data_IF_718727763248
#
_entry.id   IF_718727763248
#
_cell.length_a   1.000
_cell.length_b   1.000
_cell.length_c   1.000
_cell.angle_alpha   90.00
_cell.angle_beta   90.00
_cell.angle_gamma   90.00
#
_symmetry.space_group_name_H-M   'P 1'
#
loop_
_entity.id
_entity.type
_entity.pdbx_description
1 polymer ?
#
# COMPACT_ATOMS: atom_id res chain seq x y z
N UNK A 1 34.25 -10.68 1.34
CA UNK A 1 33.05 -10.88 1.51
C UNK A 1 31.85 -11.80 0.66
N UNK A 2 30.95 -12.60 1.34
CA UNK A 2 30.27 -13.57 0.65
C UNK A 2 29.75 -12.98 -0.04
N UNK A 3 29.30 -13.28 -2.16
CA UNK A 3 29.31 -12.73 -2.69
C UNK A 3 27.55 -13.17 -2.45
N UNK A 4 26.90 -14.00 -1.85
CA UNK A 4 25.99 -14.74 -1.30
C UNK A 4 24.90 -13.02 -0.73
N UNK A 5 25.46 -12.38 0.19
CA UNK A 5 24.13 -11.61 0.38
C UNK A 5 24.14 -10.31 -0.43
N UNK A 6 24.93 -10.03 -1.17
CA UNK A 6 25.07 -9.14 -2.43
C UNK A 6 23.22 -9.09 -3.71
N UNK A 7 23.89 -10.89 -3.80
CA UNK A 7 22.74 -11.38 -4.73
C UNK A 7 21.73 -11.72 -4.20
N UNK A 8 21.81 -11.82 -2.84
CA UNK A 8 20.18 -11.53 -2.03
C UNK A 8 19.68 -10.45 -2.14
N UNK A 9 20.24 -9.37 -1.84
CA UNK A 9 19.74 -8.15 -1.87
C UNK A 9 19.41 -8.01 -3.22
N UNK A 10 19.57 -8.06 -4.26
CA UNK A 10 19.64 -7.87 -5.50
C UNK A 10 18.38 -8.42 -6.19
N UNK A 11 18.21 -9.32 -6.37
CA UNK A 11 16.71 -10.24 -5.86
C UNK A 11 15.84 -10.02 -5.13
N UNK A 12 15.69 -9.30 -3.74
CA UNK A 12 14.93 -8.87 -2.83
C UNK A 12 14.45 -7.52 -3.61
N UNK A 13 15.09 -6.69 -4.34
CA UNK A 13 14.88 -5.39 -4.47
C UNK A 13 14.24 -5.27 -5.94
N UNK A 14 14.49 -6.76 -6.96
CA UNK A 14 13.75 -6.60 -7.93
C UNK A 14 11.89 -7.16 -7.27
N UNK A 15 12.01 -8.11 -6.51
CA UNK A 15 11.15 -8.67 -5.93
C UNK A 15 9.91 -7.42 -5.95
N UNK A 16 10.62 -6.42 -4.78
CA UNK A 16 9.96 -4.67 -3.95
C UNK A 16 9.52 -4.20 -5.35
N UNK A 17 10.58 -4.07 -6.04
CA UNK A 17 10.28 -2.92 -7.63
C UNK A 17 9.03 -3.69 -7.57
N UNK A 18 8.71 -5.19 -8.53
CA UNK A 18 7.82 -5.73 -9.21
C UNK A 18 5.90 -5.49 -7.86
N UNK A 19 6.40 -5.96 -6.82
CA UNK A 19 5.53 -5.94 -5.91
C UNK A 19 5.05 -4.14 -5.68
N UNK A 20 5.90 -3.20 -5.69
CA UNK A 20 5.20 -1.35 -5.31
C UNK A 20 4.57 -1.58 -6.96
N UNK A 21 5.16 -1.93 -8.32
CA UNK A 21 4.30 -1.73 -10.05
C UNK A 21 3.01 -2.36 -9.59
N UNK A 22 3.11 -3.84 -9.14
CA UNK A 22 1.51 -4.50 -8.88
C UNK A 22 0.85 -3.97 -7.88
N UNK A 23 1.09 -3.24 -7.19
CA UNK A 23 0.33 -2.59 -5.78
C UNK A 23 -0.14 -1.53 -6.42
N UNK A 24 0.33 -0.57 -7.18
CA UNK A 24 0.00 0.63 -8.02
C UNK A 24 -0.64 0.26 -8.64
N UNK A 25 -0.89 -0.50 -10.02
CA UNK A 25 -1.27 -1.14 -11.08
C UNK A 25 -3.15 -1.61 -10.50
N UNK A 26 -2.75 -2.65 -9.32
CA UNK A 26 -4.19 -3.12 -8.44
C UNK A 26 -4.89 -1.73 -7.83
N UNK A 27 -4.14 -0.90 -6.85
CA UNK A 27 -5.36 0.06 -6.98
C UNK A 27 -5.63 0.99 -7.86
N UNK A 28 -5.21 1.49 -8.93
CA UNK A 28 -5.44 2.03 -9.84
C UNK A 28 -6.95 0.89 -10.41
N UNK A 29 -7.09 -0.26 -10.72
CA UNK A 29 -8.06 -1.18 -11.19
C UNK A 29 -9.09 -1.27 -10.44
N UNK A 30 -8.85 -0.89 -9.16
CA UNK A 30 -9.91 -0.92 -8.35
C UNK A 30 -10.47 0.53 -7.74
N UNK A 31 -9.80 1.76 -8.23
CA UNK A 31 -10.58 3.13 -8.05
C UNK A 31 -11.64 2.50 -9.29
N UNK A 32 -11.04 2.15 -10.54
CA UNK A 32 -12.43 2.86 -11.52
C UNK A 32 -13.58 1.73 -11.56
N UNK A 33 -12.63 0.02 -11.00
CA UNK A 33 -13.84 -0.81 -10.94
C UNK A 33 -14.92 -0.40 -9.94
N UNK A 34 -14.60 0.20 -8.63
CA UNK A 34 -15.23 1.12 -7.90
C UNK A 34 -16.83 2.08 -8.18
N UNK A 35 -16.23 2.79 -9.10
CA UNK A 35 -18.01 2.97 -9.79
C UNK A 35 -19.00 2.48 -10.30
N UNK A 36 -18.10 1.37 -10.95
CA UNK A 36 -19.31 0.57 -12.20
C UNK A 36 -19.82 -0.35 -11.31
N UNK A 37 -18.76 -0.89 -10.20
CA UNK A 37 -19.51 -1.82 -9.24
C UNK A 37 -20.19 -1.32 -8.49
N UNK A 38 -20.49 0.12 -8.00
CA UNK A 38 -21.62 0.74 -7.69
C UNK A 38 -22.93 0.43 -8.03
N UNK A 39 -22.31 1.20 -9.48
CA UNK A 39 -23.60 0.84 -10.64
C UNK A 39 -24.65 0.02 -10.51
N UNK A 40 -23.04 -1.14 -10.99
CA UNK A 40 -24.11 -3.06 -11.20
C UNK A 40 -24.43 -2.96 -10.00
N UNK A 41 -24.48 -2.90 -9.25
CA UNK A 41 -24.82 -3.12 -7.39
C UNK A 41 -26.20 -2.42 -7.62
N UNK A 42 -26.47 -1.11 -7.82
CA UNK A 42 -27.55 -0.36 -7.87
C UNK A 42 -28.68 -1.00 -8.45
N UNK A 43 -28.55 -1.44 -10.03
CA UNK A 43 -28.95 -2.09 -11.27
C UNK A 43 -29.75 -3.70 -10.81
N UNK A 44 -28.74 -4.33 -10.01
CA UNK A 44 -28.85 -5.25 -9.33
C UNK A 44 -30.15 -5.98 -8.78
N UNK A 45 -29.35 -4.96 -7.40
CA UNK A 45 -30.84 -4.52 -6.32
C UNK A 45 -32.31 -4.06 -7.26
N UNK A 46 -32.06 -3.74 -8.28
CA UNK A 46 -33.69 -2.66 -8.90
C UNK A 46 -34.20 -4.25 -9.36
N UNK A 47 -33.48 -4.73 -10.02
CA UNK A 47 -33.65 -6.11 -10.94
C UNK A 47 -34.50 -7.28 -9.74
N UNK A 48 -33.85 -7.37 -8.83
CA UNK A 48 -34.21 -7.98 -7.81
C UNK A 48 -35.20 -7.77 -6.96
N UNK A 49 -35.54 -6.81 -7.32
CA UNK A 49 -36.51 -5.72 -6.16
C UNK A 49 -36.22 -5.87 -4.58
N UNK A 50 -35.05 -5.85 -4.13
CA UNK A 50 -34.15 -5.45 -3.05
C UNK A 50 -34.32 -3.97 -2.88
N UNK A 51 -34.79 -3.76 -1.72
CA UNK A 51 -34.83 -2.18 -1.10
C UNK A 51 -33.82 -2.09 -0.43
N UNK A 52 -33.14 -1.33 -0.68
CA UNK A 52 -31.94 -1.01 -0.45
C UNK A 52 -31.46 -0.35 1.35
N UNK A 53 -32.83 1.04 1.19
CA UNK A 53 -32.41 1.39 2.66
C UNK A 53 -33.09 1.31 3.44
N UNK A 54 -34.37 0.04 3.28
CA UNK A 54 -35.09 -0.96 4.43
C UNK A 54 -33.76 -2.03 4.85
N UNK A 55 -33.03 -2.62 3.90
CA UNK A 55 -31.84 -3.64 3.99
C UNK A 55 -30.39 -3.38 4.82
N UNK A 56 -30.29 -1.58 4.68
CA UNK A 56 -29.23 -1.28 5.59
C UNK A 56 -29.75 -0.61 6.72
N UNK A 57 -30.79 0.19 6.89
CA UNK A 57 -31.10 0.20 8.18
C UNK A 57 -31.56 -1.19 9.29
N UNK A 58 -32.07 -2.28 8.68
CA UNK A 58 -32.12 -3.66 9.42
C UNK A 58 -30.69 -4.38 9.84
N UNK A 59 -29.58 -4.02 8.77
CA UNK A 59 -28.28 -4.88 9.08
C UNK A 59 -27.44 -3.58 9.18
N UNK A 60 -27.69 -2.67 9.88
CA UNK A 60 -26.63 -1.41 10.58
C UNK A 60 -25.83 -2.00 11.44
N UNK A 61 -25.91 -2.56 12.41
CA UNK A 61 -24.89 -3.42 13.59
C UNK A 61 -23.81 -4.03 12.63
N UNK A 62 -24.64 -5.14 11.61
CA UNK A 62 -23.44 -5.95 10.52
C UNK A 62 -22.85 -4.83 9.80
N UNK A 63 -23.43 -3.95 9.33
CA UNK A 63 -22.41 -3.20 8.19
C UNK A 63 -21.47 -2.22 9.02
N UNK A 64 -21.89 -1.98 10.50
CA UNK A 64 -20.73 -1.09 11.41
C UNK A 64 -19.80 -2.35 11.54
N UNK A 65 -20.28 -3.04 11.74
CA UNK A 65 -19.01 -4.64 12.27
C UNK A 65 -18.02 -4.48 10.63
N UNK A 66 -18.69 -4.70 9.34
CA UNK A 66 -18.10 -5.00 8.34
C UNK A 66 -17.15 -4.05 8.21
N UNK A 67 -17.28 -3.01 8.32
CA UNK A 67 -16.88 -1.81 7.74
C UNK A 67 -16.51 -0.75 8.62
N UNK A 68 -16.66 -0.48 9.98
CA UNK A 68 -16.09 0.32 10.85
C UNK A 68 -16.48 1.87 11.11
N UNK A 69 -17.61 1.98 10.74
CA UNK A 69 -17.65 3.25 10.87
C UNK A 69 -19.03 3.24 10.81
N UNK A 70 -20.21 4.27 11.96
CA UNK A 70 -21.46 4.49 11.63
C UNK A 70 -22.05 4.80 10.27
N UNK A 71 -23.38 3.78 10.51
CA UNK A 71 -23.81 3.81 8.71
C UNK A 71 -24.72 5.10 8.29
N UNK A 72 -24.16 6.26 9.25
CA UNK A 72 -24.96 7.55 9.23
C UNK A 72 -24.78 8.39 8.22
N UNK A 73 -23.68 8.52 7.44
CA UNK A 73 -23.09 9.06 7.00
C UNK A 73 -22.31 8.14 5.98
N UNK A 74 -23.08 7.58 4.46
CA UNK A 74 -22.62 7.52 3.10
C UNK A 74 -22.89 8.48 2.32
N UNK A 75 -22.10 9.42 2.78
CA UNK A 75 -21.72 10.15 1.28
C UNK A 75 -22.30 10.16 0.45
N UNK A 76 -22.92 10.58 -0.65
CA UNK A 76 -23.42 10.47 -1.90
C UNK A 76 -21.90 10.24 -2.96
N UNK A 77 -20.95 11.12 -2.40
CA UNK A 77 -19.83 11.23 -3.14
C UNK A 77 -18.58 10.35 -2.00
N UNK A 78 -17.94 9.25 -1.78
CA UNK A 78 -16.79 8.85 -1.23
C UNK A 78 -15.54 8.57 -2.59
N UNK A 79 -14.81 9.53 -2.40
CA UNK A 79 -13.02 8.62 -2.65
C UNK A 79 -12.90 8.37 -1.81
N UNK A 80 -12.12 6.66 -2.50
CA UNK A 80 -10.79 6.43 -1.72
C UNK A 80 -10.93 5.78 -0.62
N UNK A 81 -11.07 4.92 -0.03
CA UNK A 81 -11.03 4.00 1.35
C UNK A 81 -9.39 3.94 1.71
N UNK A 82 -9.44 5.55 2.90
CA UNK A 82 -8.78 5.24 3.83
C UNK A 82 -8.72 4.08 4.80
N UNK A 83 -8.63 2.98 5.18
CA UNK A 83 -8.13 1.62 5.85
C UNK A 83 -7.38 1.93 6.32
N UNK A 84 -7.35 2.67 7.54
CA UNK A 84 -6.51 2.90 8.47
C UNK A 84 -6.84 1.41 9.36
N UNK A 85 -5.90 0.53 9.30
CA UNK A 85 -5.89 -0.75 9.97
C UNK A 85 -5.78 -0.59 11.50
N UNK A 86 -6.08 -1.17 12.50
CA UNK A 86 -6.41 -1.43 13.58
C UNK A 86 -7.85 -2.41 14.22
N UNK A 87 -7.34 -3.41 14.49
CA UNK A 87 -8.02 -3.85 15.71
C UNK A 87 -7.66 -5.57 15.78
N UNK A 88 -6.97 -5.88 15.81
CA UNK A 88 -6.42 -7.89 16.27
C UNK A 88 -6.64 -7.70 17.70
N UNK A 89 -7.49 -8.03 18.27
CA UNK A 89 -7.86 -8.45 19.45
C UNK A 89 -7.13 -10.23 19.62
N UNK A 90 -6.03 -10.14 20.37
CA UNK A 90 -5.16 -11.23 21.04
C UNK A 90 -5.04 -11.18 21.80
N UNK A 91 -5.28 -11.58 22.62
CA UNK A 91 -5.14 -12.58 24.10
C UNK A 91 -3.87 -13.44 24.30
N UNK A 92 -2.98 -13.89 24.64
CA UNK A 92 -2.47 -14.42 25.03
C UNK A 92 -1.32 -14.47 26.17
N UNK A 93 -1.71 -14.92 27.51
CA UNK A 93 -0.66 -15.07 28.52
C UNK A 93 0.72 -15.74 28.48
N UNK A 94 1.60 -15.09 29.11
CA UNK A 94 3.04 -15.25 29.70
C UNK A 94 3.65 -16.12 28.79
N UNK A 95 5.06 -15.88 28.54
CA UNK A 95 6.06 -16.36 28.40
C UNK A 95 7.22 -14.98 28.18
N UNK A 96 7.77 -14.11 28.94
CA UNK A 96 8.74 -13.16 28.33
C UNK A 96 9.88 -13.79 28.66
N UNK A 97 10.48 -13.63 27.56
CA UNK A 97 12.68 -13.52 27.62
C UNK A 97 13.08 -13.28 26.05
N UNK A 98 12.94 -13.99 24.74
CA UNK A 98 13.30 -14.09 23.89
C UNK A 98 12.41 -13.05 22.86
N UNK A 99 11.28 -12.56 22.98
CA UNK A 99 10.92 -11.50 22.17
C UNK A 99 11.24 -10.38 22.06
N UNK A 100 11.35 -10.02 23.70
CA UNK A 100 12.08 -8.68 23.72
C UNK A 100 13.39 -8.62 23.75
N UNK A 101 14.09 -9.35 23.11
CA UNK A 101 15.43 -9.27 23.00
C UNK A 101 15.46 -9.16 21.64
N UNK A 102 14.96 -9.88 20.63
CA UNK A 102 14.50 -9.81 18.87
C UNK A 102 14.15 -8.23 19.07
N UNK A 103 13.08 -7.73 19.09
CA UNK A 103 12.82 -6.39 18.92
C UNK A 103 13.43 -5.31 20.01
N UNK A 104 14.61 -6.00 20.46
CA UNK A 104 15.57 -4.61 20.60
C UNK A 104 16.72 -4.39 19.93
N UNK A 105 17.22 -5.90 19.17
CA UNK A 105 18.12 -5.96 17.95
C UNK A 105 17.54 -5.69 16.74
N UNK A 106 15.82 -5.81 16.79
CA UNK A 106 15.70 -4.92 15.07
C UNK A 106 15.62 -3.64 15.55
N UNK A 107 15.40 -2.74 16.34
CA UNK A 107 15.09 -1.75 16.35
C UNK A 107 16.35 -1.02 16.30
N UNK A 108 17.60 -1.76 17.06
CA UNK A 108 19.27 -1.28 16.79
C UNK A 108 19.72 -1.26 15.16
N UNK A 109 19.12 -2.44 14.68
CA UNK A 109 19.42 -2.26 13.26
C UNK A 109 18.47 -1.01 12.34
N UNK A 110 17.31 -1.12 12.64
CA UNK A 110 16.49 -0.22 12.37
C UNK A 110 16.82 1.19 12.44
N UNK A 111 17.37 1.85 13.49
CA UNK A 111 18.32 2.74 13.25
C UNK A 111 19.24 3.20 12.48
N UNK A 112 20.40 2.18 12.70
CA UNK A 112 21.55 2.01 11.84
C UNK A 112 21.03 1.79 10.24
N UNK A 113 20.29 1.56 10.05
CA UNK A 113 19.61 1.46 8.61
C UNK A 113 19.17 2.86 8.40
N UNK A 114 18.35 3.83 8.85
CA UNK A 114 18.55 4.76 8.79
C UNK A 114 19.24 5.58 8.82
N UNK A 115 20.12 5.72 9.37
CA UNK A 115 21.20 6.56 9.29
C UNK A 115 22.03 5.92 7.98
N UNK A 116 22.30 4.78 7.53
CA UNK A 116 22.97 4.86 6.22
C UNK A 116 21.96 5.30 5.31
N UNK A 117 20.52 5.76 5.41
CA UNK A 117 20.04 6.39 4.24
C UNK A 117 19.86 7.48 4.85
N UNK A 118 19.89 8.22 5.79
CA UNK A 118 20.17 9.47 5.86
C UNK A 118 21.39 10.16 5.29
N UNK A 119 22.51 9.18 5.37
CA UNK A 119 23.98 9.67 4.54
C UNK A 119 23.74 9.41 3.30
N UNK A 120 22.74 8.33 2.95
CA UNK A 120 22.26 8.27 1.31
C UNK A 120 21.79 9.44 0.60
N UNK A 121 21.06 9.95 1.58
CA UNK A 121 19.89 10.82 1.60
C UNK A 121 20.59 12.53 1.29
N UNK A 122 21.79 12.65 2.46
CA UNK A 122 22.40 13.90 2.23
C UNK A 122 23.39 13.94 1.17
N UNK A 123 24.12 12.61 0.25
CA UNK A 123 24.65 12.75 -0.73
C UNK A 123 23.83 13.34 -1.90
N UNK A 124 22.14 12.81 -1.93
CA UNK A 124 21.19 12.90 -2.95
C UNK A 124 21.26 14.45 -2.61
N UNK A 125 20.51 15.18 -1.67
CA UNK A 125 20.65 17.03 -1.45
C UNK A 125 21.75 16.98 -1.57
N UNK A 126 22.98 16.74 -1.58
CA UNK A 126 23.72 17.62 -2.10
C UNK A 126 23.92 17.66 -3.73
N UNK A 127 23.12 16.78 -4.54
CA UNK A 127 23.68 17.01 -6.17
C UNK A 127 22.24 17.15 -6.51
N UNK A 128 20.82 17.42 -5.63
CA UNK A 128 19.17 17.61 -6.02
C UNK A 128 19.46 19.31 -5.41
N UNK A 129 20.09 19.76 -4.65
CA UNK A 129 19.57 20.91 -3.90
C UNK A 129 19.22 21.99 -5.16
N UNK A 130 17.96 23.13 -4.73
CA UNK A 130 18.51 23.56 -5.95
C UNK A 130 18.85 25.30 -6.23
N UNK A 131 19.34 25.48 -4.41
CA UNK A 131 20.84 26.26 -4.60
C UNK A 131 22.08 25.76 -4.95
N UNK A 132 21.88 25.09 -6.10
CA UNK A 132 23.71 24.61 -6.90
C UNK A 132 22.90 24.22 -8.07
N UNK A 133 21.80 24.77 -8.38
CA UNK A 133 20.81 24.31 -9.65
C UNK A 133 21.22 26.03 -10.21
N UNK A 134 20.95 26.92 -9.48
CA UNK A 134 20.59 28.21 -9.83
C UNK A 134 22.07 28.67 -10.49
N UNK A 135 22.94 28.05 -9.95
CA UNK A 135 24.77 28.12 -11.06
C UNK A 135 24.21 27.44 -12.55
N UNK A 136 23.75 27.14 -12.62
CA UNK A 136 23.25 25.76 -14.35
C UNK A 136 22.24 27.16 -14.97
N UNK A 137 22.59 27.06 -16.19
CA UNK A 137 21.64 27.37 -17.52
C UNK A 137 20.62 26.73 -17.95
N UNK A 138 19.83 25.92 -16.81
CA UNK A 138 18.94 25.02 -16.69
C UNK A 138 17.95 25.36 -17.38
N UNK A 139 17.27 24.82 -18.35
CA UNK A 139 15.58 25.03 -18.49
C UNK A 139 14.98 24.70 -17.45
N UNK A 140 13.97 25.66 -17.61
CA UNK A 140 12.72 25.69 -15.97
C UNK A 140 12.19 24.38 -16.09
N UNK A 141 11.85 23.47 -16.86
CA UNK A 141 11.61 22.17 -16.85
C UNK A 141 12.64 20.91 -15.89
N UNK A 142 13.74 21.62 -16.16
CA UNK A 142 15.00 21.08 -15.47
C UNK A 142 15.04 20.97 -14.45
N UNK A 143 14.87 22.32 -13.69
CA UNK A 143 14.96 22.88 -12.13
C UNK A 143 13.76 22.41 -11.54
N UNK A 144 12.63 22.05 -11.77
CA UNK A 144 11.09 21.83 -11.76
C UNK A 144 11.69 20.37 -11.36
N UNK A 145 11.91 19.21 -12.24
CA UNK A 145 12.24 17.87 -11.66
C UNK A 145 13.24 17.36 -11.13
N UNK A 146 14.42 18.55 -10.91
CA UNK A 146 15.13 18.22 -9.22
C UNK A 146 15.22 18.62 -8.39
N UNK A 147 13.86 19.66 -8.21
CA UNK A 147 13.73 20.23 -6.85
C UNK A 147 12.05 18.95 -6.97
N UNK A 148 11.43 18.61 -7.72
CA UNK A 148 10.55 17.37 -7.36
C UNK A 148 11.51 16.39 -6.84
N UNK A 149 12.46 15.92 -7.29
CA UNK A 149 13.03 15.11 -6.74
C UNK A 149 13.90 14.85 -5.84
N UNK A 150 14.02 16.00 -5.03
CA UNK A 150 14.49 16.27 -3.93
C UNK A 150 13.03 16.22 -2.81
N UNK A 151 12.22 16.70 -3.07
CA UNK A 151 11.12 16.69 -2.39
C UNK A 151 10.65 15.29 -1.64
N UNK A 152 10.82 14.47 -3.15
CA UNK A 152 10.26 13.14 -2.80
C UNK A 152 11.68 12.33 -2.51
N UNK A 153 12.66 12.46 -2.62
CA UNK A 153 13.85 11.95 -1.59
C UNK A 153 13.62 12.25 0.06
N UNK A 154 13.14 13.78 0.50
CA UNK A 154 13.25 13.80 1.72
C UNK A 154 11.99 13.52 2.09
N UNK A 155 10.35 12.99 1.33
CA UNK A 155 9.40 12.54 1.72
C UNK A 155 9.72 10.88 1.81
N UNK A 156 10.35 10.61 0.89
CA UNK A 156 11.19 8.69 1.40
C UNK A 156 11.53 8.68 2.19
N UNK A 157 12.34 9.86 3.03
CA UNK A 157 13.32 9.29 4.05
C UNK A 157 12.70 9.12 5.74
N UNK A 158 11.38 10.70 5.50
CA UNK A 158 11.12 10.68 6.35
C UNK A 158 9.72 9.64 6.45
N UNK A 159 8.97 9.57 5.67
CA UNK A 159 8.47 8.00 5.53
C UNK A 159 8.90 6.58 5.47
N UNK A 160 10.09 6.52 5.82
CA UNK A 160 10.89 4.96 5.82
C UNK A 160 10.91 4.82 4.35
N UNK A 161 10.67 5.37 3.46
CA UNK A 161 10.46 4.48 1.85
C UNK A 161 11.65 4.24 1.24
N UNK A 162 12.67 3.31 1.87
CA UNK A 162 14.05 3.18 1.48
C UNK A 162 14.65 3.03 -0.13
N UNK A 163 13.02 1.92 -0.37
CA UNK A 163 13.15 1.43 -2.13
C UNK A 163 13.00 3.10 -2.77
N UNK A 164 12.40 3.65 -2.64
CA UNK A 164 12.36 4.97 -3.12
C UNK A 164 14.06 5.73 -3.51
N UNK A 165 14.04 5.90 -2.06
CA UNK A 165 15.75 6.43 -2.18
C UNK A 165 16.76 5.74 -2.54
N UNK A 166 16.63 4.24 -3.05
CA UNK A 166 17.03 3.45 -3.70
C UNK A 166 17.48 3.28 -5.04
N UNK A 167 15.87 3.71 -5.49
CA UNK A 167 15.64 4.01 -7.10
C UNK A 167 16.60 5.28 -7.39
N UNK A 168 16.01 6.47 -6.41
CA UNK A 168 16.82 7.90 -6.47
C UNK A 168 18.10 7.83 -6.97
N UNK A 169 18.82 7.38 -6.21
CA UNK A 169 20.41 6.63 -5.97
C UNK A 169 21.00 6.58 -7.49
N UNK A 170 20.00 5.44 -7.80
CA UNK A 170 20.58 4.62 -8.99
C UNK A 170 20.28 5.72 -10.39
N UNK A 171 19.11 6.66 -10.00
CA UNK A 171 18.97 7.69 -11.13
C UNK A 171 20.14 8.64 -11.26
N UNK A 172 20.39 9.04 -10.50
CA UNK A 172 21.50 10.02 -10.38
C UNK A 172 22.94 9.67 -9.85
N UNK A 173 23.17 8.53 -10.29
CA UNK A 173 24.65 7.32 -10.07
C UNK A 173 25.37 7.92 -9.07
N UNK A 174 24.50 7.50 -7.67
CA UNK A 174 25.20 7.91 -6.61
C UNK A 174 25.39 6.30 -5.97
N UNK A 175 26.16 6.66 -4.94
CA UNK A 175 26.71 5.01 -4.36
C UNK A 175 26.31 4.52 -3.03
N UNK A 176 25.40 3.53 -3.42
CA UNK A 176 23.86 2.87 -2.27
C UNK A 176 24.95 2.20 -1.47
N UNK A 177 24.51 2.55 0.19
CA UNK A 177 25.46 2.09 0.92
C UNK A 177 25.54 0.50 1.10
N UNK A 178 26.58 -0.34 1.56
CA UNK A 178 27.10 -1.32 1.46
C UNK A 178 26.73 -2.64 2.47
N UNK A 179 25.52 -1.87 3.25
CA UNK A 179 25.32 -2.66 4.54
C UNK A 179 23.56 -3.53 3.59
N UNK A 180 24.22 -4.47 3.39
CA UNK A 180 23.48 -5.44 2.25
C UNK A 180 22.40 -6.53 3.73
N UNK A 181 22.94 -7.05 4.60
CA UNK A 181 22.44 -7.10 5.62
C UNK A 181 21.49 -6.61 6.64
N UNK A 182 21.30 -5.45 6.49
CA UNK A 182 20.27 -4.28 7.36
C UNK A 182 19.39 -4.00 6.78
N UNK A 183 19.60 -4.20 5.46
CA UNK A 183 18.91 -3.85 4.47
C UNK A 183 18.14 -5.12 3.95
N UNK A 184 18.77 -6.44 3.65
CA UNK A 184 17.93 -7.45 3.66
C UNK A 184 16.92 -8.00 4.44
N UNK A 185 17.30 -7.62 5.40
CA UNK A 185 16.19 -7.59 6.79
C UNK A 185 15.04 -6.50 6.44
N UNK A 186 15.25 -5.05 6.14
CA UNK A 186 14.09 -4.33 5.79
C UNK A 186 13.31 -4.84 4.79
N UNK A 187 13.92 -5.06 3.89
CA UNK A 187 13.55 -5.52 2.31
C UNK A 187 12.47 -6.65 2.93
N UNK A 188 12.87 -8.29 3.73
CA UNK A 188 11.81 -8.84 3.68
C UNK A 188 10.84 -8.49 4.12
N UNK A 189 10.57 -7.50 5.52
CA UNK A 189 9.59 -6.89 5.87
C UNK A 189 8.67 -6.01 4.87
N UNK A 190 9.50 -5.32 4.31
CA UNK A 190 8.79 -4.65 3.18
C UNK A 190 8.35 -5.64 2.33
N UNK A 191 8.56 -6.48 1.82
CA UNK A 191 7.80 -7.24 0.98
C UNK A 191 6.98 -7.70 1.47
N UNK A 192 6.87 -8.54 2.94
CA UNK A 192 5.99 -8.71 3.48
C UNK A 192 4.66 -8.42 3.64
N UNK A 193 4.75 -6.92 3.86
CA UNK A 193 4.08 -5.52 4.25
C UNK A 193 3.44 -5.32 2.57
N UNK A 194 4.56 -5.60 1.41
CA UNK A 194 3.64 -5.57 0.33
C UNK A 194 2.29 -6.19 -0.11
N UNK A 195 3.26 -7.65 0.03
CA UNK A 195 2.40 -8.53 -0.36
C UNK A 195 1.19 -8.53 0.93
N UNK A 196 0.99 -8.15 2.20
CA UNK A 196 -0.39 -7.92 2.59
C UNK A 196 -1.00 -7.04 2.50
N UNK A 197 -0.80 -5.80 1.92
CA UNK A 197 -1.41 -4.46 1.16
C UNK A 197 -2.05 -5.33 -0.33
N UNK A 198 -1.05 -6.18 -1.34
CA UNK A 198 -1.98 -6.87 -2.01
C UNK A 198 -2.90 -7.71 -1.75
N UNK A 199 -2.84 -8.60 -1.01
CA UNK A 199 -3.36 -9.55 -0.51
C UNK A 199 -4.98 -8.80 -0.32
N UNK A 200 -5.07 -7.75 0.99
CA UNK A 200 -6.17 -7.11 1.77
C UNK A 200 -6.97 -6.60 0.15
N UNK A 201 -6.42 -5.82 -0.74
CA UNK A 201 -6.93 -4.96 -1.89
C UNK A 201 -7.52 -6.02 -3.11
N UNK A 202 -6.84 -7.01 -3.36
CA UNK A 202 -7.03 -8.19 -4.09
C UNK A 202 -8.25 -9.10 -3.32
N UNK A 203 -8.94 -9.20 -2.36
CA UNK A 203 -9.56 -9.28 -1.70
C UNK A 203 -11.05 -8.84 -1.57
N UNK A 204 -10.67 -7.76 -1.86
CA UNK A 204 -11.89 -6.46 -2.06
C UNK A 204 -12.82 -6.81 -2.89
N UNK A 205 -14.37 -6.92 -3.04
CA UNK A 205 -15.23 -6.88 -3.60
C UNK A 205 -15.06 -6.09 -4.84
N UNK A 206 -14.83 -5.12 -5.15
CA UNK A 206 -14.49 -3.92 -5.93
C UNK A 206 -13.40 -4.62 -6.72
N UNK A 207 -11.80 -5.15 -6.63
CA UNK A 207 -10.77 -6.03 -7.45
C UNK A 207 -11.33 -7.06 -8.08
N UNK A 208 -12.29 -8.10 -7.37
CA UNK A 208 -12.92 -9.07 -7.80
C UNK A 208 -14.27 -8.43 -9.07
N UNK A 209 -14.61 -8.24 -8.72
CA UNK A 209 -15.62 -6.79 -9.63
C UNK A 209 -14.76 -6.73 -10.98
N UNK A 210 -13.53 -6.02 -11.26
CA UNK A 210 -12.82 -5.87 -11.40
C UNK A 210 -12.10 -6.94 -12.63
N UNK A 211 -12.05 -8.11 -12.02
CA UNK A 211 -11.35 -9.23 -12.70
C UNK A 211 -12.68 -9.90 -13.13
N UNK A 212 -13.99 -9.81 -13.14
CA UNK A 212 -15.25 -10.33 -14.23
C UNK A 212 -15.26 -10.20 -15.06
N UNK A 213 -14.59 -11.27 -16.36
CA UNK A 213 -15.21 -11.15 -17.43
C UNK A 213 -16.27 -11.03 -18.20
N UNK A 214 -17.54 -11.15 -17.88
CA UNK A 214 -18.75 -11.31 -18.28
C UNK A 214 -20.14 -10.92 -17.00
N UNK A 215 -20.88 -10.47 -17.57
CA UNK A 215 -22.20 -10.13 -16.68
C UNK A 215 -22.64 -11.47 -15.64
N UNK A 216 -22.52 -12.36 -15.60
CA UNK A 216 -23.07 -13.85 -15.16
C UNK A 216 -22.00 -13.82 -13.81
N UNK A 217 -20.50 -13.53 -14.12
CA UNK A 217 -19.38 -13.39 -13.25
C UNK A 217 -19.68 -12.33 -11.88
N UNK A 218 -20.41 -10.69 -12.65
CA UNK A 218 -20.55 -10.17 -11.91
C UNK A 218 -22.04 -10.43 -10.90
N UNK A 219 -22.79 -11.15 -11.34
CA UNK A 219 -24.44 -11.90 -11.18
C UNK A 219 -24.11 -12.49 -9.91
N UNK A 220 -23.21 -13.76 -9.99
CA UNK A 220 -22.31 -14.55 -9.18
C UNK A 220 -21.15 -13.32 -7.65
N UNK A 221 -20.81 -12.79 -8.35
CA UNK A 221 -20.45 -11.98 -6.79
C UNK A 221 -21.32 -10.96 -6.14
N UNK A 222 -21.80 -10.16 -6.79
CA UNK A 222 -23.18 -9.29 -6.22
C UNK A 222 -23.95 -10.38 -5.50
N UNK A 223 -24.79 -11.57 -5.59
CA UNK A 223 -25.07 -12.53 -4.83
C UNK A 223 -24.44 -12.83 -3.52
N UNK A 224 -23.20 -13.12 -3.55
CA UNK A 224 -22.25 -13.25 -2.96
C UNK A 224 -21.93 -12.00 -1.67
N UNK A 225 -22.08 -10.96 -2.54
CA UNK A 225 -21.66 -9.63 -1.27
C UNK A 225 -23.20 -9.19 -0.92
N UNK A 226 -24.49 -9.41 -1.31
CA UNK A 226 -25.40 -9.48 -0.95
C UNK A 226 -26.01 -9.98 0.13
N UNK A 227 -25.78 -11.54 0.04
CA UNK A 227 -25.15 -12.61 1.24
C UNK A 227 -24.31 -11.92 2.27
N UNK A 228 -23.52 -11.52 2.23
CA UNK A 228 -22.70 -11.12 2.77
C UNK A 228 -23.25 -10.45 4.06
N UNK A 229 -23.65 -9.04 3.19
CA UNK A 229 -23.96 -7.59 3.87
C UNK A 229 -25.25 -8.00 4.51
N UNK A 230 -26.20 -8.64 3.65
CA UNK A 230 -27.48 -8.46 4.22
C UNK A 230 -28.30 -9.49 4.46
N UNK A 231 -27.59 -10.97 4.27
CA UNK A 231 -27.75 -12.41 5.11
C UNK A 231 -29.04 -12.82 3.81
N UNK A 232 -29.20 -11.84 2.75
CA UNK A 232 -30.34 -12.68 1.78
C UNK A 232 -29.82 -13.66 0.47
N UNK A 233 -30.46 -14.58 0.63
CA UNK A 233 -30.37 -15.36 -0.63
C UNK A 233 -30.97 -14.87 -2.08
N UNK A 234 -30.38 -14.36 -2.70
CA UNK A 234 -31.02 -13.89 -4.19
C UNK A 234 -31.16 -15.15 -4.97
N UNK A 235 -32.44 -15.34 -5.89
CA UNK A 235 -32.47 -16.79 -6.68
C UNK A 235 -31.68 -16.19 -7.94
#
# INVERSE_FOLDING_TARGET
>A
MPFNSRTKWKRLLNEIGYLYDELDLIEELTKDAGLEFESYYRSYCAKNQIDRNKQNEENKDKIKDLYGKDPEILPQDLPVSEYSGSMDLAISDYETTDEEQKAFEEQEIFKELHDEFNKLFKKLALKLHPDRIENYIADDEYKRKLSWDFSKAKSALEKKKYFQLIQLAKKYNILIPESYDAQNKWFKNERENLESQIKQITGTYNYKFAECENDTDRDKLMKSFIRQVFGINVK
#
